data_IF_747741568574
#
_entry.id   IF_747741568574
#
_cell.length_a   1.000
_cell.length_b   1.000
_cell.length_c   1.000
_cell.angle_alpha   90.00
_cell.angle_beta   90.00
_cell.angle_gamma   90.00
#
_symmetry.space_group_name_H-M   'P 1'
#
loop_
_entity.id
_entity.type
_entity.pdbx_description
1 polymer ?
#
# COMPACT_ATOMS: atom_id res chain seq x y z
N UNK A 1 -18.71 -10.12 16.83
CA UNK A 1 -18.58 -9.37 15.59
C UNK A 1 -17.42 -8.78 15.64
N UNK A 2 -16.28 -9.16 14.68
CA UNK A 2 -15.40 -8.35 14.21
C UNK A 2 -15.37 -6.87 14.01
N UNK A 3 -15.15 -6.22 14.82
CA UNK A 3 -15.10 -4.99 14.26
C UNK A 3 -14.93 -4.38 13.05
N UNK A 4 -15.84 -3.85 11.77
CA UNK A 4 -15.52 -3.69 10.71
C UNK A 4 -14.20 -2.40 10.39
N UNK A 5 -13.10 -2.21 9.46
CA UNK A 5 -12.50 -1.01 9.51
C UNK A 5 -13.19 0.15 8.55
N UNK A 6 -12.95 1.19 9.43
CA UNK A 6 -13.29 2.32 8.61
C UNK A 6 -12.43 2.35 7.34
N UNK A 7 -12.77 3.10 5.92
CA UNK A 7 -11.79 3.00 5.21
C UNK A 7 -11.39 4.75 5.00
N UNK A 8 -10.54 5.47 5.10
CA UNK A 8 -9.93 6.61 4.92
C UNK A 8 -9.44 6.82 3.63
N UNK A 9 -9.23 8.25 3.49
CA UNK A 9 -8.17 8.23 2.38
C UNK A 9 -6.78 8.65 2.79
N UNK A 10 -6.07 8.44 2.44
CA UNK A 10 -4.22 7.96 2.70
C UNK A 10 -3.92 9.72 2.79
N UNK A 11 -3.38 10.04 3.71
CA UNK A 11 -2.39 11.36 3.34
C UNK A 11 -1.46 11.36 3.72
N UNK A 12 -0.80 12.67 3.69
CA UNK A 12 0.71 12.89 3.99
C UNK A 12 1.05 12.10 5.71
N UNK A 13 0.14 12.07 6.71
CA UNK A 13 0.20 11.89 7.95
C UNK A 13 0.58 10.20 8.04
N UNK A 14 -0.16 9.48 7.21
CA UNK A 14 -0.05 8.07 6.75
C UNK A 14 1.61 7.66 6.14
N UNK A 15 2.31 8.43 5.67
CA UNK A 15 3.85 8.09 5.03
C UNK A 15 4.32 7.12 5.74
N UNK A 16 4.91 7.24 7.35
CA UNK A 16 5.33 5.97 7.63
C UNK A 16 4.20 4.80 8.01
N UNK A 17 3.31 4.96 8.14
CA UNK A 17 2.55 3.93 8.23
C UNK A 17 2.59 2.93 6.28
N UNK A 18 2.34 3.51 5.38
CA UNK A 18 2.38 3.15 3.99
C UNK A 18 4.05 2.46 3.85
N UNK A 19 4.85 3.37 4.02
CA UNK A 19 6.29 2.67 4.24
C UNK A 19 6.45 0.83 4.43
N UNK A 20 5.66 1.02 5.95
CA UNK A 20 5.52 -0.14 6.77
C UNK A 20 4.74 -1.19 6.07
N UNK A 21 3.74 -0.83 5.12
CA UNK A 21 2.24 -1.72 4.69
C UNK A 21 3.14 -2.05 2.67
N UNK A 22 4.55 -1.01 2.29
CA UNK A 22 4.88 -1.71 1.28
C UNK A 22 5.93 -2.40 1.51
N UNK A 23 6.71 -2.71 2.71
CA UNK A 23 7.70 -3.66 3.35
C UNK A 23 6.79 -4.92 3.51
N UNK A 24 5.16 -4.91 4.44
CA UNK A 24 4.58 -5.88 4.35
C UNK A 24 4.16 -6.88 3.18
N UNK A 25 3.75 -6.26 2.24
CA UNK A 25 3.20 -6.47 0.42
C UNK A 25 4.45 -6.87 -0.10
N UNK A 26 5.61 -6.40 0.24
CA UNK A 26 6.88 -6.87 -0.84
C UNK A 26 7.53 -7.99 -0.34
N UNK A 27 7.60 -8.64 1.26
CA UNK A 27 7.80 -9.56 1.77
C UNK A 27 6.86 -10.26 2.71
N UNK A 28 5.85 -10.65 2.30
CA UNK A 28 4.94 -11.70 2.61
C UNK A 28 5.36 -12.85 3.80
N UNK A 29 4.84 -13.43 4.85
CA UNK A 29 5.53 -14.38 5.85
C UNK A 29 6.06 -15.59 4.49
N UNK A 30 7.07 -15.94 5.28
CA UNK A 30 8.16 -17.03 4.44
C UNK A 30 9.03 -16.24 3.76
N UNK A 31 9.02 -15.14 2.74
CA UNK A 31 10.27 -14.60 2.49
C UNK A 31 11.50 -13.81 3.20
N UNK A 32 12.22 -14.11 2.75
CA UNK A 32 13.54 -12.68 3.46
C UNK A 32 13.70 -11.74 3.61
N UNK A 33 13.72 -11.28 4.28
CA UNK A 33 13.31 -9.08 4.59
C UNK A 33 14.82 -8.99 4.82
N UNK A 34 15.39 -8.17 4.02
CA UNK A 34 16.60 -7.09 3.74
C UNK A 34 16.39 -6.09 5.39
N UNK A 35 17.80 -5.93 5.58
CA UNK A 35 17.50 -4.76 6.99
C UNK A 35 17.21 -3.42 6.11
N UNK A 36 17.26 -3.26 4.50
CA UNK A 36 16.55 -1.90 4.70
C UNK A 36 15.78 -2.38 3.00
N UNK A 37 14.90 -3.09 3.23
CA UNK A 37 13.68 -3.06 1.79
C UNK A 37 13.46 -1.82 1.37
N UNK A 38 13.66 -0.67 1.67
CA UNK A 38 13.02 0.44 0.80
C UNK A 38 14.44 1.18 0.49
N UNK A 39 15.65 0.90 0.33
CA UNK A 39 16.87 1.14 -0.09
C UNK A 39 16.50 0.67 -1.16
N UNK A 40 16.17 -0.61 -1.78
CA UNK A 40 15.74 -1.06 -3.05
C UNK A 40 15.22 -0.48 -3.89
N UNK A 41 15.23 -0.02 -5.21
CA UNK A 41 14.30 0.76 -6.30
C UNK A 41 13.16 -0.20 -6.28
N UNK A 42 13.23 -0.91 -6.66
CA UNK A 42 12.24 -2.06 -6.90
C UNK A 42 11.25 -2.28 -5.72
N UNK A 43 11.41 -1.89 -4.80
CA UNK A 43 9.99 -1.68 -3.52
C UNK A 43 9.69 -0.03 -3.61
N UNK A 44 10.84 0.56 -3.43
CA UNK A 44 10.76 2.29 -3.34
C UNK A 44 9.31 2.97 -4.20
N UNK A 45 9.75 2.11 -5.48
CA UNK A 45 9.15 2.82 -6.75
C UNK A 45 7.33 2.49 -6.57
N UNK A 46 7.38 2.07 -5.46
CA UNK A 46 5.86 2.19 -5.38
C UNK A 46 4.84 2.95 -4.13
N UNK A 47 5.93 3.92 -3.72
CA UNK A 47 5.60 5.13 -2.72
C UNK A 47 6.73 6.33 -3.43
N UNK A 48 7.01 6.34 -3.86
CA UNK A 48 8.05 7.32 -4.44
C UNK A 48 7.19 8.25 -5.21
N UNK A 49 7.59 9.82 -4.73
CA UNK A 49 6.59 10.62 -5.29
C UNK A 49 4.86 10.42 -5.11
N UNK A 50 4.58 9.68 -4.06
CA UNK A 50 3.23 9.76 -4.15
C UNK A 50 2.61 10.42 -3.43
N UNK A 51 1.45 10.92 -3.19
CA UNK A 51 1.54 11.92 -2.50
C UNK A 51 -0.15 11.52 -1.83
N UNK A 52 -0.61 11.01 -2.12
CA UNK A 52 -2.17 10.35 -1.24
C UNK A 52 -3.08 11.50 -1.90
N UNK A 53 -2.90 12.58 -2.58
CA UNK A 53 -3.91 13.58 -2.46
C UNK A 53 -4.07 13.87 -4.00
N UNK A 54 -4.71 12.84 -4.54
CA UNK A 54 -5.64 12.94 -5.68
C UNK A 54 -7.32 12.61 -5.76
N UNK A 55 -7.84 13.54 -6.31
CA UNK A 55 -9.68 13.28 -6.34
C UNK A 55 -9.44 11.94 -6.60
N UNK A 56 -10.49 11.03 -5.26
CA UNK A 56 -10.68 9.98 -5.70
C UNK A 56 -11.41 8.60 -6.85
N UNK A 57 -11.37 9.55 -8.09
CA UNK A 57 -11.35 9.69 -9.50
C UNK A 57 -10.24 9.50 -10.32
N UNK A 58 -9.45 9.74 -10.17
CA UNK A 58 -8.00 9.95 -10.24
C UNK A 58 -7.11 7.88 -10.36
N UNK A 59 -6.17 7.98 -11.35
CA UNK A 59 -5.60 6.77 -11.29
C UNK A 59 -4.55 6.20 -9.91
N UNK A 60 -4.48 7.26 -9.36
CA UNK A 60 -3.20 7.23 -8.01
C UNK A 60 -4.35 7.09 -6.67
N UNK A 61 -5.28 6.55 -6.40
CA UNK A 61 -5.52 6.23 -5.13
C UNK A 61 -4.71 5.79 -4.17
N UNK A 62 -5.26 6.33 -3.06
CA UNK A 62 -4.92 5.57 -1.56
C UNK A 62 -5.79 5.38 0.00
N UNK A 63 -5.79 4.23 0.76
CA UNK A 63 -6.82 3.90 1.39
C UNK A 63 -6.20 3.72 2.26
N UNK A 64 -7.03 4.05 3.96
CA UNK A 64 -5.94 3.15 5.36
C UNK A 64 -7.10 2.40 5.66
N UNK A 65 -7.07 1.46 5.91
CA UNK A 65 -8.13 0.83 7.17
C UNK A 65 -7.96 0.82 8.31
N UNK A 66 -8.91 1.45 9.09
CA UNK A 66 -8.94 1.66 10.69
C UNK A 66 -9.70 1.30 11.52
N UNK A 67 -9.20 0.70 12.38
CA UNK A 67 -10.00 0.24 13.46
C UNK A 67 -9.81 0.67 14.59
N UNK A 68 -10.75 1.25 15.49
CA UNK A 68 -10.55 1.84 16.98
C UNK A 68 -9.83 3.17 16.91
N UNK A 69 -9.71 3.83 15.31
CA UNK A 69 -8.81 4.76 15.24
C UNK A 69 -7.40 4.41 14.69
N UNK A 70 -7.34 3.03 14.94
CA UNK A 70 -5.99 2.69 14.64
C UNK A 70 -5.46 2.08 12.67
N UNK A 71 -4.69 2.40 12.33
CA UNK A 71 -4.44 2.39 11.23
C UNK A 71 -3.51 0.28 11.29
N UNK A 72 -4.31 -0.35 10.51
CA UNK A 72 -4.57 -1.87 10.16
C UNK A 72 -4.19 -2.44 8.84
N UNK A 73 -4.52 -1.71 7.56
CA UNK A 73 -4.07 -1.94 6.45
C UNK A 73 -4.14 -0.74 5.66
N UNK A 74 -3.67 -0.95 4.02
CA UNK A 74 -3.75 0.18 3.32
C UNK A 74 -3.96 -0.55 1.90
N UNK A 75 -4.24 0.20 1.36
CA UNK A 75 -4.29 -0.27 -0.19
C UNK A 75 -4.03 0.76 -1.12
N UNK A 76 -3.16 1.14 -1.97
CA UNK A 76 -2.78 2.57 -2.81
C UNK A 76 -2.48 1.73 -4.41
N UNK A 77 -2.88 2.68 -5.59
CA UNK A 77 -2.26 2.25 -6.78
C UNK A 77 -1.55 3.33 -7.37
N UNK A 78 -0.50 2.90 -8.38
CA UNK A 78 0.60 3.82 -8.85
C UNK A 78 0.49 3.60 -10.73
N UNK A 79 0.27 4.92 -11.50
CA UNK A 79 1.13 4.97 -12.41
C UNK A 79 2.45 4.29 -12.47
N UNK A 80 3.37 3.33 -13.19
CA UNK A 80 4.41 3.24 -13.32
C UNK A 80 4.90 3.62 -14.18
N UNK A 81 6.52 4.11 -15.49
CA UNK A 81 6.41 4.19 -16.54
C UNK A 81 6.81 3.43 -16.78
N UNK A 82 6.87 3.06 -18.34
CA UNK A 82 7.93 1.25 -18.34
C UNK A 82 9.69 1.33 -18.45
N UNK A 83 10.14 2.37 -18.10
CA UNK A 83 11.36 2.37 -17.38
C UNK A 83 11.61 1.94 -16.74
N UNK A 84 10.87 2.45 -15.44
CA UNK A 84 10.78 1.98 -14.22
C UNK A 84 9.94 0.84 -13.65
N UNK A 85 9.40 0.39 -14.46
CA UNK A 85 8.15 -0.93 -14.80
C UNK A 85 8.19 -1.71 -13.45
N UNK A 86 7.29 -1.71 -12.64
CA UNK A 86 7.00 -2.63 -11.03
C UNK A 86 7.08 -4.26 -11.99
N UNK A 87 6.50 -5.21 -10.56
CA UNK A 87 6.39 -6.06 -11.03
C UNK A 87 5.22 -6.97 -11.74
N UNK A 88 4.17 -5.93 -11.74
CA UNK A 88 2.69 -6.33 -11.90
C UNK A 88 2.35 -5.13 -13.46
N UNK A 89 3.74 -4.73 -14.08
CA UNK A 89 3.31 -3.91 -15.18
C UNK A 89 2.68 -4.35 -16.27
N UNK A 90 1.84 -3.48 -17.09
CA UNK A 90 0.67 -3.88 -18.10
C UNK A 90 1.17 -3.01 -19.43
N UNK A 91 0.79 -1.70 -18.65
CA UNK A 91 0.55 -0.27 -19.55
C UNK A 91 1.16 0.75 -18.80
N UNK A 92 1.64 2.49 -19.46
CA UNK A 92 1.78 3.52 -18.48
C UNK A 92 0.35 3.83 -17.59
N UNK A 93 -0.33 3.39 -18.27
CA UNK A 93 -2.05 4.04 -17.92
C UNK A 93 -3.17 2.89 -17.47
N UNK A 94 -2.20 2.20 -16.77
CA UNK A 94 -2.73 0.60 -15.93
C UNK A 94 -2.02 0.93 -14.28
N UNK A 95 -2.65 1.22 -14.20
CA UNK A 95 -2.57 1.47 -12.12
C UNK A 95 -1.79 -0.18 -11.66
N UNK A 96 -1.07 -0.18 -10.93
CA UNK A 96 -0.78 -1.62 -10.23
C UNK A 96 -0.51 -1.09 -8.55
N UNK A 97 -1.47 -2.08 -8.37
CA UNK A 97 -2.18 -2.07 -6.65
C UNK A 97 -1.12 -2.63 -5.94
N UNK A 98 -0.66 -1.82 -4.83
CA UNK A 98 -0.35 -2.50 -3.68
C UNK A 98 -1.31 -2.55 -2.48
N UNK A 99 -1.47 -3.86 -1.97
CA UNK A 99 -2.53 -3.75 -0.45
C UNK A 99 -1.49 -4.64 0.75
N UNK A 100 -2.13 -4.03 1.88
CA UNK A 100 -1.28 -5.18 2.82
C UNK A 100 -2.30 -4.75 4.07
N UNK A 101 -2.05 -6.06 5.10
CA UNK A 101 -2.70 -5.94 6.26
C UNK A 101 -1.56 -6.08 7.34
N UNK A 102 -1.85 -5.09 8.37
CA UNK A 102 -0.68 -5.53 10.05
C UNK A 102 -1.27 -7.23 9.87
N UNK A 103 -0.10 -7.93 10.41
CA UNK A 103 -0.12 -9.05 10.65
C UNK A 103 -1.05 -9.59 12.12
N UNK A 104 -1.36 -8.89 12.68
CA UNK A 104 -2.55 -9.19 14.25
C UNK A 104 -3.90 -8.77 13.42
N UNK A 105 -3.97 -8.29 12.35
CA UNK A 105 -5.70 -7.79 11.90
C UNK A 105 -6.04 -8.90 10.71
N UNK A 106 -4.62 -9.72 10.26
CA UNK A 106 -5.18 -10.78 8.92
C UNK A 106 -6.08 -11.64 9.34
N UNK A 107 -6.92 -12.12 8.53
CA UNK A 107 -8.92 -13.24 8.75
C UNK A 107 -9.32 -12.64 9.28
N UNK A 108 -9.30 -11.01 9.76
CA UNK A 108 -10.54 -10.74 10.29
C UNK A 108 -11.33 -9.54 9.03
N UNK A 109 -11.15 -9.29 7.96
CA UNK A 109 -11.89 -9.22 6.59
C UNK A 109 -11.52 -7.39 6.61
N UNK A 110 -10.27 -7.48 7.07
CA UNK A 110 -9.89 -6.04 6.61
C UNK A 110 -9.50 -6.16 5.07
N UNK A 111 -8.59 -6.57 4.18
CA UNK A 111 -8.68 -6.28 3.34
C UNK A 111 -9.51 -7.43 2.01
N UNK A 112 -10.56 -7.24 2.23
CA UNK A 112 -12.07 -7.57 1.27
C UNK A 112 -12.80 -6.49 1.64
N UNK A 113 -12.61 -5.43 2.66
CA UNK A 113 -13.64 -3.79 3.06
C UNK A 113 -12.52 -2.49 1.77
#
# INVERSE_FOLDING_TARGET
MTPSPALLPAGPDDRPFLDAMLVEAAFPPGTDRPADPLGDDHVARYLDGWRGDVDAAGPEVGLVARIDGRRVGAAWTRLLPPERAGYGFVAPDVPELTVAVVATARGAGVGRA
#
